data_IF_767263145666
#
_entry.id   IF_767263145666
#
_cell.length_a   1.000
_cell.length_b   1.000
_cell.length_c   1.000
_cell.angle_alpha   90.00
_cell.angle_beta   90.00
_cell.angle_gamma   90.00
#
_symmetry.space_group_name_H-M   'P 1'
#
loop_
_entity.id
_entity.type
_entity.pdbx_description
1 polymer ?
2 non-polymer ?
3 non-polymer ?
4 non-polymer ?
5 non-polymer ?
6 non-polymer ?
7 water ?
#
# COMPACT_ATOMS: atom_id res chain seq x y z
N UNK A 13 -21.45 -4.80 16.06
CA UNK A 13 -20.70 -6.01 15.79
C UNK A 13 -19.30 -5.66 15.29
N UNK A 14 -18.31 -6.41 15.75
CA UNK A 14 -16.94 -6.08 15.45
C UNK A 14 -16.52 -6.63 14.09
N UNK A 15 -15.40 -6.10 13.61
CA UNK A 15 -14.90 -6.47 12.29
C UNK A 15 -14.55 -7.95 12.22
N UNK A 16 -14.91 -8.59 11.09
CA UNK A 16 -14.60 -9.98 10.83
C UNK A 16 -13.45 -10.03 9.84
N UNK A 17 -12.25 -10.45 10.23
CA UNK A 17 -11.12 -10.47 9.28
C UNK A 17 -11.40 -11.39 8.09
N UNK A 18 -11.14 -10.92 6.87
CA UNK A 18 -11.24 -11.79 5.69
C UNK A 18 -10.24 -12.93 5.76
N UNK A 19 -10.41 -13.97 4.94
CA UNK A 19 -9.42 -15.05 4.90
C UNK A 19 -8.08 -14.53 4.39
N UNK A 20 -7.03 -15.25 4.77
CA UNK A 20 -5.66 -14.86 4.39
C UNK A 20 -5.39 -15.16 2.93
N UNK A 21 -4.74 -14.21 2.25
CA UNK A 21 -4.25 -14.46 0.89
C UNK A 21 -3.04 -15.41 0.93
N UNK A 22 -2.66 -15.98 -0.22
CA UNK A 22 -1.53 -16.92 -0.22
C UNK A 22 -0.24 -16.21 0.12
N UNK A 23 0.63 -16.93 0.83
CA UNK A 23 2.00 -16.49 1.05
C UNK A 23 2.91 -17.57 0.50
N UNK A 24 3.92 -17.16 -0.26
CA UNK A 24 4.86 -18.08 -0.86
C UNK A 24 6.23 -17.86 -0.24
N UNK A 25 6.96 -18.96 -0.02
CA UNK A 25 8.30 -18.91 0.56
C UNK A 25 9.26 -19.61 -0.39
N UNK A 26 9.60 -18.96 -1.51
CA UNK A 26 10.43 -19.63 -2.52
C UNK A 26 11.80 -20.00 -1.96
N UNK A 27 12.28 -21.17 -2.36
CA UNK A 27 13.67 -21.52 -2.14
C UNK A 27 14.55 -20.62 -2.99
N UNK A 28 15.86 -20.79 -2.86
CA UNK A 28 16.77 -19.98 -3.67
C UNK A 28 16.62 -20.29 -5.15
N UNK A 29 16.31 -21.54 -5.50
CA UNK A 29 16.13 -21.90 -6.90
C UNK A 29 14.94 -21.15 -7.51
N UNK A 30 13.79 -21.16 -6.82
CA UNK A 30 12.61 -20.48 -7.33
C UNK A 30 12.73 -18.97 -7.26
N UNK A 31 13.59 -18.44 -6.40
CA UNK A 31 13.75 -17.01 -6.21
C UNK A 31 14.71 -16.41 -7.24
N UNK A 32 14.73 -16.96 -8.45
CA UNK A 32 15.67 -16.48 -9.46
C UNK A 32 15.20 -15.19 -10.11
N UNK A 33 14.04 -15.22 -10.77
CA UNK A 33 13.53 -14.09 -11.51
C UNK A 33 12.08 -13.82 -11.13
N UNK A 34 11.72 -12.57 -10.77
CA UNK A 34 10.34 -12.32 -10.33
C UNK A 34 9.29 -12.58 -11.38
N UNK A 35 9.53 -12.22 -12.64
CA UNK A 35 8.52 -12.46 -13.67
C UNK A 35 8.29 -13.96 -13.86
N UNK A 36 9.35 -14.74 -13.90
CA UNK A 36 9.17 -16.18 -14.00
C UNK A 36 8.48 -16.73 -12.75
N UNK A 37 8.82 -16.21 -11.57
CA UNK A 37 8.18 -16.71 -10.36
C UNK A 37 6.70 -16.37 -10.35
N UNK A 38 6.35 -15.12 -10.69
CA UNK A 38 4.96 -14.71 -10.62
C UNK A 38 4.14 -15.45 -11.67
N UNK A 39 4.74 -15.73 -12.82
CA UNK A 39 4.06 -16.52 -13.83
C UNK A 39 3.70 -17.91 -13.35
N UNK A 40 4.54 -18.49 -12.48
CA UNK A 40 4.27 -19.84 -11.99
C UNK A 40 3.19 -19.87 -10.92
N UNK A 41 3.17 -18.88 -10.02
CA UNK A 41 2.17 -18.86 -8.95
C UNK A 41 0.85 -18.27 -9.42
N UNK A 42 0.82 -17.69 -10.61
CA UNK A 42 -0.38 -17.02 -11.11
C UNK A 42 -1.66 -17.85 -11.03
N UNK A 43 -1.70 -19.14 -11.38
CA UNK A 43 -2.99 -19.85 -11.35
C UNK A 43 -3.68 -19.77 -10.00
N UNK A 44 -2.91 -19.70 -8.92
CA UNK A 44 -3.49 -19.52 -7.60
C UNK A 44 -3.67 -18.05 -7.25
N UNK A 45 -2.60 -17.26 -7.38
CA UNK A 45 -2.64 -15.89 -6.89
C UNK A 45 -3.63 -15.03 -7.69
N UNK A 46 -3.83 -15.31 -8.98
CA UNK A 46 -4.79 -14.48 -9.69
C UNK A 46 -6.21 -14.71 -9.20
N UNK A 47 -6.45 -15.84 -8.51
CA UNK A 47 -7.76 -16.13 -7.92
C UNK A 47 -7.93 -15.47 -6.55
N UNK A 48 -6.90 -14.82 -6.00
CA UNK A 48 -7.04 -14.09 -4.75
C UNK A 48 -6.75 -12.60 -4.91
N UNK A 49 -6.35 -12.16 -6.09
CA UNK A 49 -6.02 -10.75 -6.35
C UNK A 49 -4.67 -10.29 -5.85
N UNK A 50 -4.34 -10.63 -4.62
CA UNK A 50 -3.05 -10.27 -4.04
C UNK A 50 -2.39 -11.54 -3.53
N UNK A 51 -1.07 -11.49 -3.41
CA UNK A 51 -0.34 -12.53 -2.70
C UNK A 51 0.87 -11.91 -2.02
N UNK A 52 1.42 -12.65 -1.08
CA UNK A 52 2.60 -12.22 -0.34
C UNK A 52 3.77 -13.14 -0.67
N UNK A 53 4.98 -12.58 -0.75
CA UNK A 53 6.18 -13.36 -1.07
C UNK A 53 7.25 -13.05 -0.03
N UNK A 54 7.67 -14.08 0.71
CA UNK A 54 8.76 -13.96 1.67
C UNK A 54 10.05 -14.41 1.01
N UNK A 55 11.04 -13.54 0.83
CA UNK A 55 12.30 -13.95 0.20
C UNK A 55 13.05 -14.93 1.10
N UNK A 56 14.04 -15.64 0.55
CA UNK A 56 14.85 -16.52 1.40
C UNK A 56 15.47 -15.73 2.55
N UNK A 57 15.73 -16.45 3.65
CA UNK A 57 16.10 -15.78 4.90
C UNK A 57 17.35 -14.92 4.74
N UNK A 58 18.28 -15.35 3.92
CA UNK A 58 19.55 -14.64 3.75
C UNK A 58 19.48 -13.49 2.75
N UNK A 59 18.30 -13.20 2.20
CA UNK A 59 18.16 -12.09 1.25
C UNK A 59 17.72 -10.86 2.04
N UNK A 60 18.67 -9.97 2.35
CA UNK A 60 18.40 -8.81 3.19
C UNK A 60 19.06 -7.58 2.59
N UNK A 61 18.37 -6.87 1.70
CA UNK A 61 18.95 -5.66 1.10
C UNK A 61 19.15 -4.59 2.16
N UNK A 62 20.23 -3.83 2.10
CA UNK A 62 20.35 -2.66 2.98
C UNK A 62 19.32 -1.61 2.61
N UNK A 63 19.15 -0.64 3.50
CA UNK A 63 18.30 0.51 3.22
C UNK A 63 19.18 1.63 2.70
N UNK A 64 18.85 2.15 1.50
CA UNK A 64 19.78 3.00 0.76
C UNK A 64 19.27 4.41 0.45
N UNK A 65 18.18 4.87 1.08
CA UNK A 65 17.74 6.24 0.87
C UNK A 65 18.67 7.23 1.56
N UNK A 66 18.62 8.48 1.11
CA UNK A 66 19.38 9.56 1.75
C UNK A 66 18.63 10.00 3.00
N UNK A 67 19.01 9.44 4.15
CA UNK A 67 18.23 9.64 5.37
C UNK A 67 18.50 11.00 6.00
N UNK A 68 19.72 11.52 5.88
CA UNK A 68 20.03 12.80 6.53
C UNK A 68 19.18 13.93 5.98
N UNK A 69 18.93 13.91 4.66
CA UNK A 69 18.20 14.99 4.00
C UNK A 69 16.75 14.63 3.71
N UNK A 70 16.28 13.47 4.17
CA UNK A 70 14.92 13.01 3.85
C UNK A 70 13.91 13.91 4.53
N UNK A 71 13.12 14.62 3.72
CA UNK A 71 12.08 15.51 4.24
C UNK A 71 10.87 15.41 3.32
N UNK A 72 9.68 15.58 3.89
CA UNK A 72 8.47 15.41 3.09
C UNK A 72 7.31 16.07 3.79
N UNK A 73 6.23 16.26 3.03
CA UNK A 73 5.01 16.93 3.49
C UNK A 73 3.88 15.92 3.36
N UNK A 74 3.55 15.19 4.41
CA UNK A 74 2.54 14.12 4.27
C UNK A 74 1.13 14.66 4.15
N UNK A 75 0.28 13.91 3.47
CA UNK A 75 -1.10 14.34 3.32
C UNK A 75 -1.87 14.04 4.61
N UNK A 76 -2.86 14.87 4.88
CA UNK A 76 -3.68 14.72 6.08
C UNK A 76 -4.88 13.86 5.74
N UNK A 77 -5.12 12.83 6.55
CA UNK A 77 -6.22 11.90 6.31
C UNK A 77 -7.18 11.96 7.49
N UNK A 78 -8.43 12.32 7.24
CA UNK A 78 -9.46 12.24 8.27
C UNK A 78 -10.23 10.95 8.03
N UNK A 79 -10.22 10.07 9.03
CA UNK A 79 -10.65 8.70 8.80
C UNK A 79 -12.13 8.62 8.46
N UNK A 80 -12.96 9.45 9.09
CA UNK A 80 -14.41 9.38 8.92
C UNK A 80 -14.96 10.46 8.00
N UNK A 81 -14.13 10.98 7.06
CA UNK A 81 -14.55 12.10 6.23
C UNK A 81 -15.82 11.78 5.45
N UNK A 82 -16.03 10.51 5.11
CA UNK A 82 -17.19 10.14 4.32
C UNK A 82 -18.45 10.01 5.18
N UNK A 83 -18.36 9.26 6.28
CA UNK A 83 -19.53 9.09 7.15
C UNK A 83 -20.02 10.41 7.70
N UNK A 84 -19.13 11.40 7.80
CA UNK A 84 -19.52 12.74 8.23
C UNK A 84 -20.01 13.62 7.09
N UNK A 85 -20.06 13.10 5.85
CA UNK A 85 -20.57 13.88 4.72
C UNK A 85 -21.98 14.36 4.98
N UNK A 86 -22.90 13.42 5.15
CA UNK A 86 -24.32 13.73 5.29
C UNK A 86 -25.00 12.73 6.22
N UNK A 90 -23.29 21.54 7.35
CA UNK A 90 -21.85 21.67 7.19
C UNK A 90 -21.17 22.23 8.43
N UNK A 91 -20.09 21.60 8.86
CA UNK A 91 -19.36 22.06 10.04
C UNK A 91 -18.71 23.42 9.76
N UNK A 92 -18.63 24.23 10.81
CA UNK A 92 -18.08 25.58 10.68
C UNK A 92 -16.61 25.52 10.25
N UNK A 93 -16.26 26.36 9.27
CA UNK A 93 -14.89 26.49 8.75
C UNK A 93 -14.35 25.16 8.23
N UNK A 94 -15.23 24.38 7.58
CA UNK A 94 -14.76 23.14 6.97
C UNK A 94 -13.78 23.45 5.84
N UNK A 95 -12.80 22.56 5.68
CA UNK A 95 -11.72 22.76 4.75
C UNK A 95 -10.44 23.29 5.37
N UNK A 96 -10.51 23.75 6.63
CA UNK A 96 -9.37 24.31 7.35
C UNK A 96 -9.06 23.50 8.60
N UNK A 97 -9.30 22.19 8.56
CA UNK A 97 -9.05 21.35 9.73
C UNK A 97 -7.57 21.32 10.09
N UNK A 98 -6.73 20.87 9.15
CA UNK A 98 -5.32 20.69 9.44
C UNK A 98 -4.50 20.92 8.18
N UNK A 99 -3.45 21.74 8.30
CA UNK A 99 -2.57 22.02 7.18
C UNK A 99 -1.52 20.93 7.01
N UNK A 100 -1.14 20.69 5.76
CA UNK A 100 0.00 19.81 5.50
C UNK A 100 1.28 20.55 5.88
N UNK A 101 2.17 19.84 6.59
CA UNK A 101 3.43 20.40 7.09
C UNK A 101 4.58 19.48 6.71
N UNK A 102 5.81 19.96 6.90
CA UNK A 102 7.00 19.18 6.56
C UNK A 102 7.52 18.41 7.77
N UNK A 103 7.94 17.16 7.53
CA UNK A 103 8.64 16.32 8.50
C UNK A 103 9.97 15.86 7.95
N UNK A 104 10.86 15.46 8.86
CA UNK A 104 11.94 14.56 8.51
C UNK A 104 11.51 13.12 8.75
N UNK A 105 12.28 12.19 8.22
CA UNK A 105 12.02 10.79 8.53
C UNK A 105 12.02 10.56 10.04
N UNK A 106 12.97 11.18 10.74
CA UNK A 106 13.04 11.03 12.19
C UNK A 106 11.83 11.69 12.87
N UNK A 107 11.49 12.92 12.48
CA UNK A 107 10.43 13.61 13.22
C UNK A 107 9.06 13.01 12.93
N UNK A 108 8.87 12.45 11.72
CA UNK A 108 7.61 11.76 11.46
C UNK A 108 7.49 10.51 12.31
N UNK A 109 8.61 9.78 12.48
CA UNK A 109 8.57 8.56 13.27
C UNK A 109 8.30 8.83 14.74
N UNK A 110 8.91 9.89 15.28
CA UNK A 110 8.60 10.28 16.66
C UNK A 110 7.11 10.58 16.80
N UNK A 111 6.56 11.37 15.88
CA UNK A 111 5.13 11.67 15.90
C UNK A 111 4.30 10.40 15.80
N UNK A 112 4.68 9.50 14.90
CA UNK A 112 3.88 8.30 14.63
C UNK A 112 3.86 7.36 15.84
N UNK A 113 5.04 7.05 16.40
CA UNK A 113 5.09 6.19 17.58
C UNK A 113 4.35 6.83 18.76
N UNK A 114 4.52 8.14 18.97
CA UNK A 114 3.80 8.83 20.03
C UNK A 114 2.29 8.76 19.84
N UNK A 115 1.82 8.92 18.58
CA UNK A 115 0.38 8.82 18.31
C UNK A 115 -0.16 7.46 18.70
N UNK A 116 0.52 6.40 18.27
CA UNK A 116 -0.01 5.04 18.45
C UNK A 116 0.08 4.61 19.91
N UNK A 117 1.22 4.85 20.55
CA UNK A 117 1.34 4.46 21.96
C UNK A 117 0.36 5.25 22.81
N UNK A 118 0.15 6.52 22.48
CA UNK A 118 -0.88 7.30 23.18
C UNK A 118 -2.27 6.75 22.91
N UNK A 119 -2.56 6.39 21.65
CA UNK A 119 -3.91 5.99 21.28
C UNK A 119 -4.31 4.70 22.00
N UNK A 120 -3.43 3.72 22.03
CA UNK A 120 -3.74 2.42 22.58
C UNK A 120 -3.31 2.26 24.04
N UNK A 121 -2.62 3.26 24.61
CA UNK A 121 -2.14 3.20 26.00
C UNK A 121 -1.24 1.97 26.22
N UNK A 122 -0.37 1.67 25.27
CA UNK A 122 0.58 0.58 25.41
C UNK A 122 1.75 0.81 24.45
N UNK A 123 2.88 0.12 24.65
CA UNK A 123 4.00 0.27 23.71
C UNK A 123 3.59 -0.13 22.30
N UNK A 124 4.15 0.57 21.31
CA UNK A 124 3.70 0.39 19.92
C UNK A 124 3.88 -1.06 19.47
N UNK A 125 4.97 -1.70 19.87
CA UNK A 125 5.23 -3.05 19.40
C UNK A 125 4.36 -4.10 20.06
N UNK A 126 3.56 -3.72 21.07
CA UNK A 126 2.69 -4.67 21.75
C UNK A 126 1.25 -4.64 21.28
N UNK A 127 0.87 -3.68 20.43
CA UNK A 127 -0.53 -3.61 19.98
C UNK A 127 -0.77 -4.71 18.95
N UNK A 128 -1.69 -5.65 19.19
CA UNK A 128 -1.94 -6.71 18.21
C UNK A 128 -2.43 -6.15 16.88
N UNK A 129 -1.96 -6.76 15.79
CA UNK A 129 -2.40 -6.35 14.45
C UNK A 129 -3.93 -6.40 14.33
N UNK A 130 -4.58 -7.40 14.98
CA UNK A 130 -6.04 -7.50 14.91
C UNK A 130 -6.73 -6.36 15.64
N UNK A 131 -6.11 -5.81 16.69
CA UNK A 131 -6.71 -4.69 17.40
C UNK A 131 -6.65 -3.42 16.56
N UNK A 132 -5.52 -3.14 15.92
CA UNK A 132 -5.45 -1.98 15.04
C UNK A 132 -6.48 -2.10 13.92
N UNK A 133 -6.58 -3.31 13.34
CA UNK A 133 -7.54 -3.53 12.26
C UNK A 133 -8.97 -3.26 12.71
N UNK A 134 -9.35 -3.79 13.88
CA UNK A 134 -10.70 -3.57 14.39
C UNK A 134 -10.96 -2.09 14.65
N UNK A 135 -10.00 -1.39 15.25
CA UNK A 135 -10.19 0.04 15.55
C UNK A 135 -10.24 0.86 14.28
N UNK A 136 -9.39 0.53 13.30
CA UNK A 136 -9.42 1.26 12.03
C UNK A 136 -10.82 1.27 11.43
N UNK A 137 -11.43 0.09 11.30
CA UNK A 137 -12.72 0.05 10.63
C UNK A 137 -13.81 0.65 11.50
N UNK A 138 -13.67 0.60 12.83
CA UNK A 138 -14.62 1.29 13.70
C UNK A 138 -14.55 2.80 13.49
N UNK A 139 -13.33 3.34 13.35
CA UNK A 139 -13.18 4.79 13.26
C UNK A 139 -13.63 5.30 11.90
N UNK A 140 -13.47 4.51 10.85
CA UNK A 140 -13.90 4.94 9.53
C UNK A 140 -15.40 5.22 9.49
N UNK A 141 -16.20 4.46 10.23
CA UNK A 141 -17.64 4.62 10.23
C UNK A 141 -18.18 5.42 11.42
N UNK A 142 -17.31 5.87 12.32
CA UNK A 142 -17.76 6.56 13.53
C UNK A 142 -18.07 8.02 13.25
N UNK A 143 -19.22 8.48 13.76
CA UNK A 143 -19.59 9.90 13.65
C UNK A 143 -19.35 10.64 14.96
N UNK A 144 -18.76 9.98 15.96
CA UNK A 144 -18.49 10.62 17.24
C UNK A 144 -17.01 10.87 17.50
N UNK A 145 -16.12 10.05 16.96
CA UNK A 145 -14.68 10.20 17.11
C UNK A 145 -14.07 10.59 15.78
N UNK A 146 -13.43 11.75 15.73
CA UNK A 146 -12.86 12.31 14.51
C UNK A 146 -11.34 12.17 14.59
N UNK A 147 -10.82 11.05 14.10
CA UNK A 147 -9.38 10.79 14.15
C UNK A 147 -8.76 11.27 12.86
N UNK A 148 -7.63 11.95 12.99
CA UNK A 148 -6.88 12.48 11.86
C UNK A 148 -5.45 11.95 11.96
N UNK A 149 -4.94 11.39 10.85
CA UNK A 149 -3.55 10.95 10.76
C UNK A 149 -2.92 11.56 9.51
N UNK A 150 -1.64 11.23 9.29
CA UNK A 150 -0.85 11.75 8.19
C UNK A 150 -0.16 10.60 7.46
N UNK A 151 -0.01 10.76 6.15
CA UNK A 151 0.56 9.69 5.32
C UNK A 151 1.56 10.30 4.35
N UNK A 152 2.82 9.87 4.43
CA UNK A 152 3.82 10.31 3.46
C UNK A 152 3.72 9.50 2.19
N UNK A 153 2.79 9.86 1.30
CA UNK A 153 2.41 8.99 0.19
C UNK A 153 2.73 9.54 -1.20
N UNK A 154 3.40 10.67 -1.30
CA UNK A 154 3.75 11.25 -2.60
C UNK A 154 5.26 11.50 -2.64
N UNK A 155 6.04 10.42 -2.65
CA UNK A 155 7.49 10.51 -2.54
C UNK A 155 8.06 9.65 -3.66
N UNK A 156 8.55 10.30 -4.72
CA UNK A 156 9.22 9.58 -5.79
C UNK A 156 10.61 9.15 -5.34
N UNK A 157 11.03 7.97 -5.81
CA UNK A 157 12.38 7.52 -5.52
C UNK A 157 13.41 8.46 -6.13
N UNK A 158 13.03 9.28 -7.10
CA UNK A 158 13.98 10.22 -7.69
C UNK A 158 14.33 11.36 -6.73
N UNK A 159 13.53 11.57 -5.68
CA UNK A 159 13.74 12.69 -4.78
C UNK A 159 14.91 12.46 -3.83
N UNK A 160 14.88 11.34 -3.10
CA UNK A 160 15.94 11.03 -2.14
C UNK A 160 16.56 9.66 -2.40
N UNK A 161 16.36 9.12 -3.61
CA UNK A 161 16.88 7.82 -3.93
C UNK A 161 15.92 6.71 -3.57
N UNK A 162 16.17 5.54 -4.12
CA UNK A 162 15.38 4.37 -3.81
C UNK A 162 15.83 3.79 -2.48
N UNK A 163 14.91 3.06 -1.82
CA UNK A 163 15.30 2.28 -0.65
C UNK A 163 16.23 1.13 -0.96
N UNK A 164 16.20 0.63 -2.21
CA UNK A 164 17.17 -0.36 -2.66
C UNK A 164 18.42 0.35 -3.16
N UNK A 165 19.60 -0.28 -3.05
CA UNK A 165 20.79 0.28 -3.67
C UNK A 165 20.62 0.30 -5.19
N UNK A 166 21.18 1.32 -5.81
CA UNK A 166 21.08 1.51 -7.26
C UNK A 166 22.46 1.92 -7.76
N UNK A 167 22.90 1.31 -8.87
CA UNK A 167 24.21 1.60 -9.44
C UNK A 167 24.14 2.76 -10.43
N UNK A 168 23.68 3.91 -9.94
CA UNK A 168 23.66 5.14 -10.73
C UNK A 168 24.75 6.11 -10.31
N UNK A 169 25.68 5.68 -9.46
CA UNK A 169 26.79 6.51 -9.06
C UNK A 169 26.46 7.67 -8.15
N UNK A 170 25.21 7.80 -7.72
CA UNK A 170 24.82 8.90 -6.84
C UNK A 170 25.14 8.63 -5.38
N UNK A 171 25.26 7.36 -5.00
CA UNK A 171 25.45 7.00 -3.60
C UNK A 171 26.36 5.77 -3.53
N UNK A 172 27.07 5.66 -2.41
CA UNK A 172 28.02 4.57 -2.24
C UNK A 172 27.31 3.24 -2.07
N UNK A 173 27.81 2.22 -2.75
CA UNK A 173 27.34 0.85 -2.61
C UNK A 173 28.53 -0.01 -2.22
N UNK A 174 28.39 -0.75 -1.13
CA UNK A 174 29.44 -1.63 -0.66
C UNK A 174 29.48 -2.90 -1.52
N UNK A 175 30.63 -3.56 -1.60
CA UNK A 175 30.70 -4.81 -2.39
C UNK A 175 29.61 -5.81 -2.04
N UNK A 176 29.36 -6.04 -0.74
CA UNK A 176 28.33 -6.97 -0.31
C UNK A 176 26.92 -6.51 -0.65
N UNK A 177 26.74 -5.25 -1.03
CA UNK A 177 25.45 -4.73 -1.42
C UNK A 177 25.22 -4.72 -2.92
N UNK A 178 26.26 -4.96 -3.71
CA UNK A 178 26.10 -4.89 -5.16
C UNK A 178 25.10 -5.92 -5.66
N UNK A 179 25.06 -7.10 -5.03
CA UNK A 179 24.09 -8.13 -5.39
C UNK A 179 22.67 -7.57 -5.35
N UNK A 180 22.36 -6.77 -4.34
CA UNK A 180 21.00 -6.24 -4.24
C UNK A 180 20.75 -5.15 -5.27
N UNK A 181 21.79 -4.43 -5.68
CA UNK A 181 21.61 -3.43 -6.73
C UNK A 181 21.29 -4.08 -8.06
N UNK A 182 21.74 -5.32 -8.27
CA UNK A 182 21.55 -6.02 -9.54
C UNK A 182 20.41 -7.03 -9.52
N UNK A 183 19.84 -7.32 -8.34
CA UNK A 183 18.80 -8.32 -8.19
C UNK A 183 17.55 -7.96 -9.00
N UNK A 184 16.92 -8.98 -9.61
CA UNK A 184 15.64 -8.78 -10.26
C UNK A 184 14.51 -8.41 -9.32
N UNK A 185 14.70 -8.62 -8.01
CA UNK A 185 13.69 -8.24 -7.03
C UNK A 185 13.86 -6.81 -6.52
N UNK A 186 14.99 -6.19 -6.80
CA UNK A 186 15.13 -4.75 -6.66
C UNK A 186 14.09 -4.06 -7.54
N UNK A 187 13.21 -3.25 -6.93
CA UNK A 187 12.07 -2.72 -7.69
C UNK A 187 12.49 -1.75 -8.79
N UNK A 188 13.72 -1.24 -8.75
CA UNK A 188 14.22 -0.43 -9.85
C UNK A 188 14.58 -1.24 -11.08
N UNK A 189 14.63 -2.57 -10.97
CA UNK A 189 14.98 -3.45 -12.07
C UNK A 189 13.79 -4.23 -12.61
N UNK A 190 12.57 -3.81 -12.27
CA UNK A 190 11.38 -4.42 -12.84
C UNK A 190 11.09 -3.82 -14.21
N UNK A 191 10.54 -4.61 -15.13
CA UNK A 191 10.18 -4.06 -16.44
C UNK A 191 8.92 -3.21 -16.31
N UNK A 192 8.95 -2.02 -16.93
CA UNK A 192 7.85 -1.08 -16.73
C UNK A 192 7.27 -0.62 -18.07
N UNK A 193 7.89 -1.01 -19.18
CA UNK A 193 7.47 -0.53 -20.49
C UNK A 193 6.32 -1.39 -21.02
N UNK A 194 5.17 -0.76 -21.24
CA UNK A 194 4.04 -1.44 -21.86
C UNK A 194 4.22 -1.52 -23.37
N UNK A 195 3.94 -2.69 -23.93
CA UNK A 195 4.07 -2.88 -25.37
C UNK A 195 2.91 -2.19 -26.09
N UNK A 196 3.23 -1.48 -27.17
CA UNK A 196 2.23 -0.83 -28.00
C UNK A 196 2.91 -0.35 -29.29
N UNK A 197 2.07 -0.06 -30.28
CA UNK A 197 2.57 0.54 -31.51
C UNK A 197 2.94 2.00 -31.29
N UNK A 198 2.17 2.71 -30.45
CA UNK A 198 2.55 4.07 -30.08
C UNK A 198 3.95 4.13 -29.48
N UNK A 199 4.30 3.12 -28.68
CA UNK A 199 5.65 3.04 -28.12
C UNK A 199 6.71 2.96 -29.20
N UNK A 200 6.37 2.47 -30.40
CA UNK A 200 7.30 2.46 -31.52
C UNK A 200 7.20 3.72 -32.37
N UNK A 201 6.04 4.38 -32.37
CA UNK A 201 5.86 5.60 -33.14
C UNK A 201 6.36 6.82 -32.36
N UNK A 202 6.36 6.73 -31.02
CA UNK A 202 6.89 7.81 -30.21
C UNK A 202 8.40 7.93 -30.39
N UNK A 203 8.87 9.18 -30.47
CA UNK A 203 10.30 9.44 -30.61
C UNK A 203 11.03 9.17 -29.30
N UNK A 208 11.13 4.65 -17.96
CA UNK A 208 10.35 5.86 -17.74
C UNK A 208 9.81 5.93 -16.31
N UNK A 209 9.01 4.94 -15.91
CA UNK A 209 8.45 4.92 -14.57
C UNK A 209 9.51 4.49 -13.55
N UNK A 210 9.39 5.03 -12.34
CA UNK A 210 10.31 4.72 -11.25
C UNK A 210 9.48 4.34 -10.02
N UNK A 211 10.10 3.73 -9.01
CA UNK A 211 9.34 3.36 -7.81
C UNK A 211 8.94 4.59 -7.00
N UNK A 212 7.84 4.43 -6.27
CA UNK A 212 7.34 5.42 -5.31
C UNK A 212 7.46 4.87 -3.89
N UNK A 213 7.65 5.79 -2.94
CA UNK A 213 7.89 5.47 -1.54
C UNK A 213 6.71 5.92 -0.70
N UNK A 214 6.45 5.17 0.37
CA UNK A 214 5.32 5.41 1.26
C UNK A 214 5.80 5.34 2.69
N UNK A 215 5.72 6.46 3.41
CA UNK A 215 6.07 6.51 4.83
C UNK A 215 4.77 6.51 5.63
N UNK A 216 4.48 5.40 6.31
CA UNK A 216 3.22 5.23 6.98
C UNK A 216 3.29 5.48 8.48
N UNK A 217 2.11 5.72 9.06
CA UNK A 217 1.88 5.71 10.50
C UNK A 217 0.62 4.91 10.78
N UNK A 218 0.37 4.62 12.05
CA UNK A 218 -0.85 3.92 12.43
C UNK A 218 -2.08 4.61 11.84
N UNK A 219 -2.92 3.83 11.15
CA UNK A 219 -4.22 4.16 10.57
C UNK A 219 -4.11 4.90 9.26
N UNK A 220 -2.92 5.28 8.80
CA UNK A 220 -2.84 5.85 7.45
C UNK A 220 -3.21 4.78 6.44
N UNK A 221 -3.79 5.19 5.30
CA UNK A 221 -4.49 4.20 4.51
C UNK A 221 -4.53 4.58 3.04
N UNK A 222 -4.81 3.55 2.21
CA UNK A 222 -5.13 3.69 0.79
C UNK A 222 -6.49 3.06 0.50
N UNK A 223 -7.34 3.81 -0.23
CA UNK A 223 -8.70 3.36 -0.56
C UNK A 223 -8.67 2.27 -1.63
N UNK A 224 -9.85 1.73 -1.94
CA UNK A 224 -9.97 0.70 -2.96
C UNK A 224 -9.69 1.26 -4.34
N UNK A 225 -8.83 0.58 -5.09
CA UNK A 225 -8.51 1.01 -6.46
C UNK A 225 -7.93 -0.17 -7.22
N UNK A 226 -7.87 -0.01 -8.54
CA UNK A 226 -7.03 -0.83 -9.40
C UNK A 226 -6.00 0.10 -10.02
N UNK A 227 -4.93 -0.49 -10.53
CA UNK A 227 -3.86 0.29 -11.11
C UNK A 227 -4.27 0.83 -12.48
N UNK A 228 -3.67 1.97 -12.86
CA UNK A 228 -3.85 2.48 -14.20
C UNK A 228 -3.47 1.42 -15.23
N UNK A 229 -4.27 1.30 -16.29
CA UNK A 229 -4.05 0.33 -17.35
C UNK A 229 -4.13 -1.12 -16.86
N UNK A 230 -4.81 -1.34 -15.73
CA UNK A 230 -4.95 -2.67 -15.12
C UNK A 230 -3.60 -3.33 -14.85
N UNK A 231 -2.58 -2.52 -14.58
CA UNK A 231 -1.21 -3.03 -14.46
C UNK A 231 -1.05 -3.90 -13.20
N UNK A 232 -0.07 -4.80 -13.24
CA UNK A 232 0.43 -5.40 -11.99
C UNK A 232 1.06 -4.30 -11.12
N UNK A 233 1.17 -4.55 -9.82
CA UNK A 233 2.08 -3.80 -8.99
C UNK A 233 2.84 -4.75 -8.08
N UNK A 234 4.04 -4.34 -7.70
CA UNK A 234 4.81 -5.07 -6.70
C UNK A 234 5.22 -4.08 -5.62
N UNK A 235 5.23 -4.52 -4.37
CA UNK A 235 5.33 -3.66 -3.21
C UNK A 235 6.26 -4.33 -2.20
N UNK A 236 7.16 -3.54 -1.61
CA UNK A 236 8.16 -4.08 -0.71
C UNK A 236 8.17 -3.23 0.55
N UNK A 237 8.08 -3.87 1.71
CA UNK A 237 8.15 -3.13 2.95
C UNK A 237 9.60 -3.16 3.44
N UNK A 238 10.27 -2.00 3.37
CA UNK A 238 11.69 -1.97 3.74
C UNK A 238 11.89 -2.22 5.23
N UNK A 239 11.08 -1.59 6.09
CA UNK A 239 11.22 -1.70 7.53
C UNK A 239 9.97 -1.14 8.19
N UNK A 240 9.87 -1.39 9.50
CA UNK A 240 8.75 -0.85 10.27
C UNK A 240 7.64 -1.85 10.52
N UNK A 241 6.55 -1.32 11.06
CA UNK A 241 5.41 -2.13 11.43
C UNK A 241 4.64 -2.54 10.17
N UNK A 242 3.77 -3.56 10.27
CA UNK A 242 3.18 -4.12 9.06
C UNK A 242 2.25 -3.18 8.33
N UNK A 243 2.04 -3.50 7.06
CA UNK A 243 1.06 -2.86 6.20
C UNK A 243 -0.03 -3.89 5.96
N UNK A 244 -1.26 -3.57 6.38
CA UNK A 244 -2.36 -4.53 6.24
C UNK A 244 -3.08 -4.31 4.91
N UNK A 245 -3.27 -5.39 4.16
CA UNK A 245 -3.81 -5.36 2.81
C UNK A 245 -5.14 -6.09 2.73
N UNK A 246 -6.00 -5.61 1.81
CA UNK A 246 -7.19 -6.33 1.37
C UNK A 246 -7.18 -6.38 -0.15
N UNK A 247 -7.49 -7.54 -0.69
CA UNK A 247 -7.47 -7.71 -2.14
C UNK A 247 -8.68 -8.49 -2.61
N UNK A 248 -9.09 -8.19 -3.85
CA UNK A 248 -10.22 -8.84 -4.52
C UNK A 248 -9.76 -9.37 -5.88
N UNK A 249 -10.02 -10.64 -6.22
CA UNK A 249 -9.57 -11.15 -7.51
C UNK A 249 -10.23 -10.41 -8.65
N UNK A 250 -9.53 -10.38 -9.78
CA UNK A 250 -10.03 -9.69 -10.96
C UNK A 250 -11.37 -10.24 -11.44
N UNK A 251 -11.65 -11.54 -11.21
CA UNK A 251 -12.93 -12.03 -11.70
C UNK A 251 -14.10 -11.40 -10.98
N UNK A 252 -13.86 -10.77 -9.82
CA UNK A 252 -14.91 -10.11 -9.07
C UNK A 252 -14.87 -8.59 -9.21
N UNK A 253 -14.09 -8.07 -10.17
CA UNK A 253 -13.95 -6.61 -10.29
C UNK A 253 -15.28 -5.93 -10.61
N UNK A 254 -16.02 -6.44 -11.60
CA UNK A 254 -17.27 -5.76 -11.95
C UNK A 254 -18.28 -5.88 -10.82
N UNK A 255 -18.23 -6.98 -10.05
CA UNK A 255 -19.11 -7.13 -8.91
C UNK A 255 -18.81 -6.08 -7.84
N UNK A 256 -17.53 -5.90 -7.51
CA UNK A 256 -17.16 -4.87 -6.55
C UNK A 256 -17.60 -3.49 -7.03
N UNK A 257 -17.42 -3.21 -8.32
CA UNK A 257 -17.80 -1.90 -8.84
C UNK A 257 -19.30 -1.67 -8.70
N UNK A 258 -20.09 -2.73 -8.90
CA UNK A 258 -21.53 -2.61 -8.74
C UNK A 258 -21.90 -2.30 -7.30
N UNK A 259 -21.28 -3.00 -6.35
CA UNK A 259 -21.53 -2.74 -4.93
C UNK A 259 -21.14 -1.31 -4.58
N UNK A 260 -19.98 -0.87 -5.08
CA UNK A 260 -19.50 0.49 -4.80
C UNK A 260 -20.51 1.54 -5.25
N UNK A 261 -21.03 1.40 -6.46
CA UNK A 261 -21.98 2.39 -6.97
C UNK A 261 -23.31 2.28 -6.25
N UNK A 262 -23.71 1.07 -5.84
CA UNK A 262 -24.94 0.89 -5.09
C UNK A 262 -24.88 1.61 -3.76
N UNK A 263 -23.75 1.52 -3.06
CA UNK A 263 -23.66 2.05 -1.71
C UNK A 263 -22.94 3.39 -1.63
N UNK A 264 -22.50 3.95 -2.75
CA UNK A 264 -21.83 5.23 -2.67
C UNK A 264 -22.85 6.37 -2.55
N UNK A 265 -22.46 7.49 -1.94
CA UNK A 265 -23.31 8.68 -2.03
C UNK A 265 -23.57 9.04 -3.49
N UNK A 266 -24.81 9.43 -3.78
CA UNK A 266 -25.21 9.69 -5.16
C UNK A 266 -24.35 10.78 -5.80
N UNK A 267 -23.83 11.71 -5.00
CA UNK A 267 -22.94 12.74 -5.53
C UNK A 267 -21.67 12.14 -6.11
N UNK A 268 -21.27 10.97 -5.62
CA UNK A 268 -20.07 10.31 -6.12
C UNK A 268 -20.35 9.12 -7.01
N UNK A 269 -21.58 8.58 -7.01
CA UNK A 269 -21.85 7.33 -7.71
C UNK A 269 -21.64 7.48 -9.21
N UNK A 270 -21.90 8.66 -9.75
CA UNK A 270 -21.82 8.95 -11.17
C UNK A 270 -20.44 9.43 -11.63
N UNK A 271 -19.50 9.59 -10.70
CA UNK A 271 -18.19 10.12 -11.06
C UNK A 271 -17.37 9.08 -11.83
N UNK A 272 -16.53 9.52 -12.77
CA UNK A 272 -15.59 8.60 -13.41
C UNK A 272 -14.76 7.81 -12.39
N UNK A 273 -14.44 6.56 -12.74
CA UNK A 273 -13.73 5.68 -11.82
C UNK A 273 -12.43 6.29 -11.33
N UNK A 274 -11.68 6.94 -12.22
CA UNK A 274 -10.37 7.47 -11.84
C UNK A 274 -10.49 8.53 -10.76
N UNK A 275 -11.60 9.27 -10.72
CA UNK A 275 -11.86 10.21 -9.63
C UNK A 275 -12.56 9.55 -8.44
N UNK A 276 -13.49 8.65 -8.69
CA UNK A 276 -14.18 8.00 -7.59
C UNK A 276 -13.18 7.29 -6.69
N UNK A 277 -12.14 6.71 -7.29
CA UNK A 277 -11.13 5.99 -6.52
C UNK A 277 -10.42 6.86 -5.50
N UNK A 278 -10.59 8.18 -5.54
CA UNK A 278 -10.01 9.03 -4.51
C UNK A 278 -10.74 8.87 -3.18
N UNK A 279 -11.96 8.35 -3.19
CA UNK A 279 -12.83 8.34 -2.01
C UNK A 279 -13.58 7.02 -1.87
N UNK A 280 -13.06 5.94 -2.45
CA UNK A 280 -13.72 4.63 -2.36
C UNK A 280 -13.27 3.91 -1.09
N UNK A 281 -13.71 4.45 0.04
CA UNK A 281 -13.52 3.82 1.35
C UNK A 281 -14.67 2.85 1.58
N UNK A 282 -14.36 1.58 1.84
CA UNK A 282 -15.44 0.63 2.11
C UNK A 282 -14.96 -0.50 2.99
N UNK A 283 -15.70 -0.76 4.07
CA UNK A 283 -15.38 -1.85 4.98
C UNK A 283 -15.40 -3.17 4.21
N UNK A 284 -14.32 -3.97 4.26
CA UNK A 284 -14.33 -5.26 3.57
C UNK A 284 -15.52 -6.15 3.90
N UNK A 285 -16.04 -6.09 5.13
CA UNK A 285 -17.17 -6.94 5.48
C UNK A 285 -18.42 -6.58 4.68
N UNK A 286 -18.57 -5.30 4.33
CA UNK A 286 -19.72 -4.90 3.50
C UNK A 286 -19.64 -5.55 2.14
N UNK A 287 -18.45 -5.52 1.53
CA UNK A 287 -18.28 -6.21 0.25
C UNK A 287 -18.55 -7.70 0.39
N UNK A 288 -18.07 -8.31 1.47
CA UNK A 288 -18.27 -9.75 1.66
C UNK A 288 -19.75 -10.08 1.83
N UNK A 289 -20.50 -9.26 2.56
CA UNK A 289 -21.94 -9.51 2.70
C UNK A 289 -22.67 -9.39 1.37
N UNK A 290 -22.09 -8.68 0.40
CA UNK A 290 -22.63 -8.57 -0.95
C UNK A 290 -22.06 -9.60 -1.91
N UNK A 291 -21.34 -10.60 -1.40
CA UNK A 291 -20.85 -11.68 -2.24
C UNK A 291 -19.52 -11.44 -2.92
N UNK A 292 -18.81 -10.39 -2.54
CA UNK A 292 -17.50 -10.09 -3.11
C UNK A 292 -16.44 -10.87 -2.33
N UNK A 293 -15.63 -11.70 -2.98
CA UNK A 293 -14.54 -12.39 -2.26
C UNK A 293 -13.43 -11.42 -1.91
N UNK A 294 -13.04 -11.39 -0.63
CA UNK A 294 -11.98 -10.51 -0.15
C UNK A 294 -10.95 -11.35 0.59
N UNK A 295 -9.66 -11.09 0.33
CA UNK A 295 -8.57 -11.72 1.08
C UNK A 295 -7.73 -10.63 1.75
N UNK A 296 -7.10 -10.98 2.88
CA UNK A 296 -6.30 -10.03 3.64
C UNK A 296 -4.87 -10.54 3.80
N UNK A 297 -3.97 -9.64 4.19
CA UNK A 297 -2.66 -10.08 4.67
C UNK A 297 -2.01 -8.96 5.46
N UNK A 298 -1.15 -9.34 6.41
CA UNK A 298 -0.24 -8.40 7.05
C UNK A 298 1.13 -8.57 6.39
N UNK A 299 1.54 -7.56 5.63
CA UNK A 299 2.86 -7.54 5.00
C UNK A 299 3.84 -6.99 6.01
N UNK A 300 4.80 -7.82 6.43
CA UNK A 300 5.79 -7.43 7.43
C UNK A 300 7.08 -6.99 6.75
N UNK A 301 7.96 -6.35 7.52
CA UNK A 301 9.22 -5.85 6.97
C UNK A 301 9.97 -6.97 6.26
N UNK A 302 10.48 -6.65 5.08
CA UNK A 302 11.19 -7.61 4.25
C UNK A 302 10.33 -8.47 3.36
N UNK A 303 9.02 -8.22 3.27
CA UNK A 303 8.12 -9.05 2.49
C UNK A 303 7.55 -8.26 1.30
N UNK A 304 7.32 -8.98 0.22
CA UNK A 304 6.72 -8.40 -0.98
C UNK A 304 5.22 -8.70 -1.00
N UNK A 305 4.46 -7.76 -1.55
CA UNK A 305 3.07 -8.02 -1.94
C UNK A 305 2.95 -7.72 -3.43
N UNK A 306 2.31 -8.63 -4.15
CA UNK A 306 2.08 -8.49 -5.60
C UNK A 306 0.58 -8.36 -5.81
N UNK A 307 0.16 -7.35 -6.58
CA UNK A 307 -1.22 -7.21 -6.98
C UNK A 307 -1.37 -7.57 -8.45
N UNK A 308 -2.41 -8.32 -8.76
CA UNK A 308 -2.57 -8.83 -10.12
C UNK A 308 -3.44 -7.88 -10.95
N UNK A 309 -3.44 -8.04 -12.28
CA UNK A 309 -4.17 -7.09 -13.13
C UNK A 309 -5.64 -7.01 -12.77
N UNK A 310 -6.13 -5.78 -12.58
CA UNK A 310 -7.54 -5.50 -12.30
C UNK A 310 -7.99 -6.12 -10.98
N UNK A 311 -7.05 -6.35 -10.06
CA UNK A 311 -7.37 -6.80 -8.71
C UNK A 311 -7.53 -5.58 -7.82
N UNK A 312 -8.76 -5.31 -7.37
CA UNK A 312 -9.00 -4.19 -6.47
C UNK A 312 -8.29 -4.44 -5.15
N UNK A 313 -7.70 -3.38 -4.59
CA UNK A 313 -7.03 -3.53 -3.29
C UNK A 313 -7.12 -2.24 -2.48
N UNK A 314 -6.93 -2.42 -1.15
CA UNK A 314 -7.01 -1.33 -0.18
C UNK A 314 -6.24 -1.77 1.05
N UNK A 315 -6.01 -0.84 1.97
CA UNK A 315 -5.23 -1.25 3.14
C UNK A 315 -4.91 -0.09 4.03
N UNK A 316 -4.15 -0.38 5.10
CA UNK A 316 -3.73 0.63 6.05
C UNK A 316 -2.47 0.15 6.75
N UNK A 317 -1.78 1.09 7.39
CA UNK A 317 -0.52 0.79 8.04
C UNK A 317 -0.73 0.61 9.54
N UNK A 318 -0.06 -0.39 10.11
CA UNK A 318 -0.17 -0.70 11.53
C UNK A 318 0.59 0.28 12.42
N UNK A 319 1.54 1.00 11.84
CA UNK A 319 2.38 1.93 12.58
C UNK A 319 3.42 2.51 11.64
N UNK A 320 4.45 3.12 12.24
CA UNK A 320 5.54 3.73 11.47
C UNK A 320 6.21 2.70 10.57
N UNK A 321 6.22 2.95 9.25
CA UNK A 321 6.89 2.02 8.34
C UNK A 321 7.32 2.75 7.06
N UNK A 322 7.99 2.01 6.18
CA UNK A 322 8.58 2.55 4.96
C UNK A 322 8.46 1.51 3.85
N UNK A 323 7.71 1.84 2.81
CA UNK A 323 7.42 0.91 1.74
C UNK A 323 7.84 1.52 0.40
N UNK A 324 8.02 0.65 -0.58
CA UNK A 324 8.41 1.07 -1.93
C UNK A 324 7.60 0.24 -2.91
N UNK A 325 7.14 0.84 -4.02
CA UNK A 325 6.27 0.11 -4.93
C UNK A 325 6.43 0.61 -6.36
N UNK A 326 6.14 -0.28 -7.31
CA UNK A 326 6.23 0.12 -8.72
C UNK A 326 5.21 -0.70 -9.49
N UNK A 327 4.67 -0.09 -10.54
CA UNK A 327 3.87 -0.85 -11.51
C UNK A 327 4.81 -1.52 -12.49
N UNK A 328 4.49 -2.76 -12.87
CA UNK A 328 5.33 -3.49 -13.83
C UNK A 328 4.47 -4.19 -14.86
N UNK A 329 5.10 -4.57 -15.97
CA UNK A 329 4.45 -5.17 -17.12
C UNK A 329 5.04 -6.54 -17.42
N UNK A 330 4.20 -7.44 -17.93
CA UNK A 330 4.64 -8.79 -18.22
C UNK A 330 4.72 -9.07 -19.71
X LIG B 1 -2.14 7.10 -1.90
X LIG B 1 -0.32 1.70 -1.44
X LIG B 1 0.28 2.16 -0.13
X LIG B 1 -0.54 2.57 -2.49
X LIG B 1 -1.44 3.16 -6.96
X LIG B 1 -3.23 7.14 -8.69
X LIG B 1 -5.13 4.88 -7.39
X LIG B 1 -3.93 4.77 -8.32
X LIG B 1 -1.95 5.73 -7.05
X LIG B 1 -1.68 4.40 -6.34
X LIG B 1 -1.58 4.16 -4.94
X LIG B 1 -1.77 5.20 -3.86
X LIG B 1 -0.93 6.29 -3.81
X LIG B 1 -1.11 7.24 -2.82
X LIG B 1 -3.00 6.00 -1.95
X LIG B 1 -2.82 5.05 -2.95
X LIG B 1 -3.14 7.74 0.15
X LIG B 1 -1.11 2.06 -3.66
X LIG B 1 -1.27 -0.06 -2.77
X LIG B 1 -0.70 0.37 -1.58
X LIG B 1 -2.16 7.37 -9.75
X LIG B 1 -1.73 8.49 -11.81
X LIG B 1 -2.40 9.74 -9.88
X LIG B 1 -3.03 5.87 -8.03
X LIG B 1 -1.33 2.86 -4.82
X LIG B 1 -1.45 0.78 -3.77
X LIG B 1 -1.24 2.27 -6.02
X LIG B 1 -2.54 8.49 -10.61
X LIG B 1 -2.29 8.08 -0.91
X LIG B 1 1.09 1.39 0.47
X LIG B 1 -0.06 3.27 0.36
X LIG B 1 -1.25 6.66 -6.86
X LIG C 1 -2.16 0.14 -5.87
X LIG D 1 2.96 2.64 -7.17
X LIG D 1 2.58 2.84 -5.75
X LIG D 1 2.36 1.01 -7.69
X LIG D 1 1.92 3.68 -8.23
X LIG E 1 1.52 -13.04 10.33
X LIG E 1 2.24 -11.97 9.79
X LIG E 1 0.06 -12.56 10.47
X LIG E 1 -0.23 -11.63 9.51
X LIG E 1 -0.82 -13.81 10.34
X LIG E 1 -2.14 -13.42 10.62
X LIG F 1 22.82 9.89 3.59
X LIG F 1 23.08 9.64 2.17
X LIG F 1 21.89 11.00 3.73
X LIG F 1 22.26 8.70 4.21
X LIG F 1 24.07 10.23 4.27
#
# INVERSE_FOLDING_TARGET
HNMAGVGPGGYAAEFVPPPECPVFEPSWEEFTDPLSFIGRIRPLAEKTGICKIRPPKDWQPPFACEVKSFRFTPRVQRLNELEAMTRVRPREAFGFEQAVREYTLQSFGEMADNFKSDYFNMPVHMVPTELVEKEFWRLVSSIEEDVIVEYGADISSKDFGSGFPVKDGRRKILPEEEEYALSGWNLNNMPVLEQSVLAHINVDISGMKVPWLYVGMCFSSFCWHIEDHWSYSINYLHWGEPKTWYGVPSHAAEQLEEVMRELAPELFESQPDLLHQLVTIMNPNVLMEHGVPVYRTNQCAGEFVVTFPRAYHSGFNQGYNFAEAVNFCT
H5Y C10 C20 C21 C24 C26 C28 C01 C02 C04 C05 C06 C07 C08 C09 C11 C12 C14 C16 C18 C19 C29 C31 C32 N03 N15 N17 N25 N30 O13 O22 O23 O27
MN MN
DMS S O C1 C2
GOL C1 O1 C2 O2 C3 O3
SO4 S O1 O2 O3 O4
#
